data_IF_962314373592
#
_entry.id   IF_962314373592
#
_cell.length_a   1.000
_cell.length_b   1.000
_cell.length_c   1.000
_cell.angle_alpha   90.00
_cell.angle_beta   90.00
_cell.angle_gamma   90.00
#
_symmetry.space_group_name_H-M   'P 1'
#
loop_
_entity.id
_entity.type
_entity.pdbx_description
1 polymer ?
#
# COMPACT_ATOMS: atom_id res chain seq x y z
N UNK A 1 -27.45 9.14 -21.23
CA UNK A 1 -26.43 8.24 -20.09
C UNK A 1 -27.14 6.71 -20.54
N UNK A 2 -26.55 5.66 -21.04
CA UNK A 2 -26.70 4.32 -20.86
C UNK A 2 -26.50 4.12 -19.55
N UNK A 3 -27.53 3.52 -18.75
CA UNK A 3 -27.44 2.91 -17.52
C UNK A 3 -26.56 1.76 -17.94
N UNK A 4 -25.85 1.28 -17.49
CA UNK A 4 -24.46 -0.10 -17.74
C UNK A 4 -25.51 -1.05 -16.77
N UNK A 5 -26.62 -1.81 -17.40
CA UNK A 5 -27.35 -3.00 -17.27
C UNK A 5 -26.24 -4.02 -16.29
N UNK A 6 -26.22 -4.60 -15.41
CA UNK A 6 -25.43 -5.56 -14.85
C UNK A 6 -25.78 -6.81 -15.63
N UNK A 7 -25.07 -7.62 -16.09
CA UNK A 7 -25.19 -8.71 -16.55
C UNK A 7 -26.50 -10.07 -15.56
N UNK A 8 -26.99 -10.72 -16.01
CA UNK A 8 -27.50 -11.45 -14.73
C UNK A 8 -26.96 -12.61 -14.59
N UNK A 9 -25.73 -12.49 -14.82
CA UNK A 9 -24.57 -13.46 -14.52
C UNK A 9 -24.09 -13.10 -12.84
N UNK A 10 -23.49 -11.93 -13.02
CA UNK A 10 -22.64 -10.93 -12.01
C UNK A 10 -23.99 -10.62 -11.07
N UNK A 11 -24.95 -9.95 -11.29
CA UNK A 11 -26.12 -10.10 -10.22
C UNK A 11 -26.48 -11.62 -9.44
N UNK A 12 -26.52 -12.72 -9.97
CA UNK A 12 -26.33 -14.18 -9.17
C UNK A 12 -24.92 -13.94 -8.53
N UNK A 13 -23.95 -13.89 -9.01
CA UNK A 13 -22.87 -13.90 -8.27
C UNK A 13 -22.38 -12.79 -7.21
N UNK A 14 -23.17 -11.77 -7.27
CA UNK A 14 -23.26 -10.56 -5.80
C UNK A 14 -24.15 -10.65 -5.22
N UNK A 15 -25.32 -11.46 -5.36
CA UNK A 15 -26.23 -12.16 -3.98
C UNK A 15 -25.37 -13.33 -3.47
N UNK A 16 -24.93 -13.74 -4.60
CA UNK A 16 -23.90 -15.60 -3.68
C UNK A 16 -22.65 -15.08 -2.84
N UNK A 17 -22.02 -14.07 -2.99
CA UNK A 17 -21.62 -13.39 -2.36
C UNK A 17 -21.83 -12.80 -1.30
N UNK A 18 -23.07 -12.15 -1.70
CA UNK A 18 -23.84 -11.12 -0.46
C UNK A 18 -24.25 -11.95 0.90
N UNK A 19 -24.59 -13.47 0.10
CA UNK A 19 -25.43 -14.30 1.46
C UNK A 19 -23.81 -14.66 1.92
N UNK A 20 -22.55 -15.10 1.57
CA UNK A 20 -21.67 -15.84 2.40
C UNK A 20 -20.93 -14.88 3.18
N UNK A 21 -20.41 -13.14 2.98
CA UNK A 21 -20.46 -12.20 3.81
C UNK A 21 -21.55 -11.47 4.48
N UNK A 22 -22.53 -12.09 4.28
CA UNK A 22 -23.62 -10.86 5.10
C UNK A 22 -23.25 -11.20 7.03
N UNK A 23 -22.34 -11.92 7.49
CA UNK A 23 -21.73 -11.68 9.41
C UNK A 23 -21.67 -10.39 9.18
N UNK A 24 -20.69 -10.11 7.94
CA UNK A 24 -19.49 -9.20 8.71
C UNK A 24 -20.02 -7.40 7.47
N UNK A 25 -20.99 -7.83 6.89
CA UNK A 25 -21.53 -6.88 5.88
C UNK A 25 -22.42 -5.67 6.74
N UNK A 26 -21.55 -4.41 6.43
CA UNK A 26 -22.35 -3.32 7.39
C UNK A 26 -23.24 -2.39 5.97
N UNK A 27 -23.65 -1.92 6.73
CA UNK A 27 -25.13 -0.30 5.98
C UNK A 27 -24.12 0.16 4.77
N UNK A 28 -23.33 0.36 5.16
CA UNK A 28 -22.09 1.29 4.21
C UNK A 28 -21.59 0.57 3.00
N UNK A 29 -21.28 -0.13 2.81
CA UNK A 29 -20.76 -1.27 2.42
C UNK A 29 -21.37 -2.22 1.53
N UNK A 30 -22.55 -2.98 1.94
CA UNK A 30 -23.88 -3.68 0.87
C UNK A 30 -24.43 -2.47 -0.15
N UNK A 31 -23.72 -2.74 -0.76
CA UNK A 31 -24.10 -2.15 -2.48
C UNK A 31 -23.90 -3.38 -3.33
N UNK A 32 -24.19 -3.06 -4.25
CA UNK A 32 -23.62 -4.43 -5.31
C UNK A 32 -22.87 -3.81 -5.88
N UNK A 33 -22.91 -2.43 -6.43
CA UNK A 33 -21.30 -1.94 -7.03
C UNK A 33 -20.17 -1.79 -5.65
N UNK A 34 -19.91 -1.98 -4.49
CA UNK A 34 -18.75 -2.42 -3.43
C UNK A 34 -18.90 -4.11 -4.08
N UNK A 35 -19.54 -4.63 -3.63
CA UNK A 35 -19.38 -6.51 -4.33
C UNK A 35 -18.72 -6.92 -5.35
N UNK A 36 -19.42 -5.92 -6.31
CA UNK A 36 -18.88 -5.83 -8.13
C UNK A 36 -17.04 -5.25 -7.77
N UNK A 37 -16.72 -4.75 -7.48
CA UNK A 37 -15.59 -4.27 -7.31
C UNK A 37 -14.95 -5.25 -6.43
N UNK A 38 -14.84 -6.52 -5.91
CA UNK A 38 -14.18 -7.43 -5.10
C UNK A 38 -14.67 -8.34 -6.67
N UNK A 39 -15.70 -9.50 -6.70
CA UNK A 39 -15.27 -9.81 -7.98
C UNK A 39 -14.76 -9.32 -9.19
N UNK A 40 -14.38 -8.77 -9.54
CA UNK A 40 -13.95 -7.63 -10.71
C UNK A 40 -12.41 -7.61 -10.47
N UNK A 41 -12.38 -7.57 -9.07
CA UNK A 41 -10.38 -7.43 -8.67
C UNK A 41 -10.16 -8.99 -8.36
N UNK A 42 -11.05 -9.41 -8.61
CA UNK A 42 -10.19 -11.08 -8.75
C UNK A 42 -10.98 -11.77 -9.59
N UNK A 43 -10.55 -11.85 -11.07
CA UNK A 43 -11.23 -12.51 -11.63
C UNK A 43 -11.12 -14.45 -11.47
N UNK A 44 -9.77 -14.62 -11.08
CA UNK A 44 -9.13 -15.79 -11.29
C UNK A 44 -9.53 -17.16 -9.98
N UNK A 45 -10.15 -16.06 -9.18
CA UNK A 45 -10.53 -16.62 -7.55
C UNK A 45 -11.99 -17.34 -7.52
N UNK A 46 -11.99 -18.39 -6.96
CA UNK A 46 -13.28 -18.78 -6.89
C UNK A 46 -14.01 -18.09 -5.82
N UNK A 47 -15.40 -17.75 -5.88
CA UNK A 47 -16.36 -17.07 -4.91
C UNK A 47 -16.26 -16.94 -3.60
N UNK A 48 -15.92 -18.34 -2.66
CA UNK A 48 -15.51 -18.69 -1.36
C UNK A 48 -14.27 -18.27 -0.90
N UNK A 49 -13.13 -18.13 -1.80
CA UNK A 49 -11.82 -17.15 -1.52
C UNK A 49 -12.03 -15.28 -1.75
N UNK A 50 -12.78 -15.58 -2.80
CA UNK A 50 -13.41 -13.55 -2.73
C UNK A 50 -14.10 -13.19 -1.24
N UNK A 51 -15.15 -14.18 -0.86
CA UNK A 51 -15.52 -14.24 0.35
C UNK A 51 -14.83 -14.07 1.46
N UNK A 52 -13.76 -15.18 1.70
CA UNK A 52 -12.88 -14.99 2.91
C UNK A 52 -11.99 -13.52 2.88
N UNK A 53 -11.07 -13.35 1.89
CA UNK A 53 -10.66 -12.25 1.82
C UNK A 53 -11.49 -11.10 1.92
N UNK A 54 -12.72 -11.10 1.82
CA UNK A 54 -13.77 -9.79 1.90
C UNK A 54 -13.88 -9.97 3.01
N UNK A 55 -14.69 -11.04 3.60
CA UNK A 55 -14.73 -11.36 5.42
C UNK A 55 -13.53 -10.46 5.95
N UNK A 56 -12.42 -10.60 5.67
CA UNK A 56 -11.06 -10.27 6.67
C UNK A 56 -11.12 -8.53 6.38
N UNK A 57 -11.58 -8.07 5.05
CA UNK A 57 -11.34 -6.56 5.09
C UNK A 57 -12.53 -5.78 5.80
N UNK A 58 -13.64 -6.21 5.57
CA UNK A 58 -14.76 -6.10 6.63
C UNK A 58 -14.66 -6.23 7.84
N UNK A 59 -13.86 -7.17 8.34
CA UNK A 59 -13.67 -7.08 9.52
C UNK A 59 -12.23 -6.28 10.17
N UNK A 60 -11.66 -6.08 9.48
CA UNK A 60 -10.64 -4.63 9.43
C UNK A 60 -11.10 -3.73 9.35
N UNK A 61 -12.14 -3.19 8.62
CA UNK A 61 -12.32 -2.51 8.82
C UNK A 61 -13.66 -1.46 10.01
N UNK A 62 -13.92 -2.48 10.62
CA UNK A 62 -14.75 -2.56 11.78
C UNK A 62 -13.78 -2.68 12.83
N UNK A 63 -12.93 -2.76 12.86
CA UNK A 63 -12.18 -2.80 13.85
C UNK A 63 -11.66 -1.44 14.67
N UNK A 64 -11.07 -1.20 15.56
CA UNK A 64 -10.63 -0.39 16.48
C UNK A 64 -10.53 0.78 15.83
N UNK A 65 -9.67 0.76 14.79
CA UNK A 65 -9.65 1.95 13.59
C UNK A 65 -11.11 2.87 12.87
N UNK A 66 -12.26 1.81 12.88
CA UNK A 66 -13.37 1.98 12.47
C UNK A 66 -13.34 3.33 11.40
N UNK A 67 -12.82 2.41 10.30
CA UNK A 67 -12.74 3.06 8.31
C UNK A 67 -14.22 3.81 8.47
N UNK A 68 -15.11 3.09 8.66
CA UNK A 68 -16.74 3.52 8.25
C UNK A 68 -16.72 5.02 8.51
N UNK A 69 -16.42 5.49 9.79
CA UNK A 69 -16.63 6.60 10.22
C UNK A 69 -15.60 7.92 10.05
N UNK A 70 -14.33 7.57 9.44
CA UNK A 70 -12.77 8.20 9.48
C UNK A 70 -13.25 9.42 8.91
N UNK A 71 -14.22 9.42 7.94
CA UNK A 71 -14.37 10.07 7.12
C UNK A 71 -15.20 11.85 8.19
N UNK A 72 -16.13 11.74 9.02
CA UNK A 72 -16.35 12.30 9.70
C UNK A 72 -15.34 13.37 10.69
N UNK A 73 -14.41 12.51 11.42
CA UNK A 73 -13.65 13.01 12.21
C UNK A 73 -13.00 13.64 11.29
N UNK A 74 -12.23 15.83 11.82
CA UNK A 74 -11.91 16.56 11.58
C UNK A 74 -10.37 16.14 11.04
N UNK A 75 -10.01 16.06 10.14
CA UNK A 75 -8.01 16.11 10.04
C UNK A 75 -7.38 16.71 10.66
N UNK A 76 -6.32 15.87 11.43
CA UNK A 76 -5.31 16.61 12.85
C UNK A 76 -4.59 17.28 11.45
N UNK A 77 -4.41 18.63 12.35
CA UNK A 77 -3.91 19.99 12.00
C UNK A 77 -2.23 19.74 11.63
N UNK A 78 -1.41 18.72 12.19
CA UNK A 78 -0.12 18.44 11.87
C UNK A 78 -0.11 17.52 10.43
N UNK A 79 -1.22 16.65 10.29
CA UNK A 79 -1.12 15.76 8.97
C UNK A 79 -1.32 16.45 7.79
N UNK A 80 -2.15 17.78 7.81
CA UNK A 80 -2.24 18.48 6.71
C UNK A 80 -1.09 19.40 6.41
N UNK A 81 -0.32 19.58 7.25
CA UNK A 81 0.84 20.63 7.16
C UNK A 81 2.20 19.81 6.15
N UNK A 82 2.37 18.46 6.07
CA UNK A 82 3.34 17.80 6.18
C UNK A 82 3.04 16.85 5.23
N UNK A 83 2.03 16.73 4.68
CA UNK A 83 0.59 15.84 3.11
C UNK A 83 0.38 16.56 2.46
N UNK A 84 0.80 17.16 0.86
CA UNK A 84 0.22 18.26 0.32
C UNK A 84 -0.54 17.64 -0.89
N UNK A 85 -1.26 16.03 -0.57
CA UNK A 85 -1.84 15.43 -1.15
C UNK A 85 -3.37 15.94 -1.06
N UNK A 86 -4.00 16.69 -2.12
CA UNK A 86 -4.93 17.41 -1.95
C UNK A 86 -6.00 17.07 -3.36
N UNK A 87 -7.57 16.98 -2.79
CA UNK A 87 -8.02 16.51 -4.34
C UNK A 87 -8.52 17.63 -4.70
N UNK A 88 -7.44 17.69 -5.58
CA UNK A 88 -7.99 19.11 -6.77
C UNK A 88 -8.86 18.72 -7.96
N UNK A 89 -10.52 19.05 -7.38
CA UNK A 89 -11.64 18.78 -8.36
C UNK A 89 -11.76 17.46 -8.70
N UNK A 90 -13.22 17.56 -9.26
CA UNK A 90 -14.04 16.33 -9.89
C UNK A 90 -14.01 16.93 -11.64
N UNK A 91 -13.38 16.14 -12.44
CA UNK A 91 -12.86 16.50 -13.73
C UNK A 91 -14.68 16.15 -14.22
N UNK A 92 -14.89 16.91 -15.63
CA UNK A 92 -15.79 16.27 -16.37
C UNK A 92 -17.04 14.76 -16.11
N UNK A 93 -15.95 13.98 -15.32
CA UNK A 93 -16.61 12.29 -15.02
C UNK A 93 -17.35 11.82 -14.16
N UNK A 94 -16.91 12.90 -12.85
CA UNK A 94 -17.12 12.66 -11.88
C UNK A 94 -15.96 11.40 -11.51
N UNK A 95 -15.28 11.65 -11.76
CA UNK A 95 -13.30 10.70 -11.23
C UNK A 95 -13.00 11.59 -9.84
N UNK A 96 -12.73 11.08 -9.21
CA UNK A 96 -11.78 12.19 -8.21
C UNK A 96 -10.05 12.05 -8.74
N UNK A 97 -9.56 13.11 -8.85
CA UNK A 97 -8.29 13.20 -9.40
C UNK A 97 -7.82 13.37 -8.21
N UNK A 98 -7.05 12.80 -7.73
CA UNK A 98 -5.83 12.90 -6.13
C UNK A 98 -4.76 12.94 -7.04
N UNK A 99 -4.44 14.39 -7.15
CA UNK A 99 -2.41 14.17 -7.30
C UNK A 99 -1.82 14.43 -5.98
N UNK A 100 -0.86 13.09 -6.46
CA UNK A 100 0.60 13.31 -5.43
C UNK A 100 1.52 13.89 -6.63
N UNK A 101 2.26 15.00 -5.74
CA UNK A 101 3.17 15.77 -5.94
C UNK A 101 4.31 15.68 -5.58
N UNK A 102 4.84 14.28 -6.82
CA UNK A 102 6.17 13.95 -6.50
C UNK A 102 7.47 14.48 -7.33
N UNK A 103 8.05 15.23 -6.61
CA UNK A 103 9.06 15.93 -6.97
C UNK A 103 10.30 14.89 -7.50
N UNK A 104 10.70 14.74 -8.67
CA UNK A 104 11.73 14.20 -9.16
C UNK A 104 13.46 15.12 -8.88
N UNK A 105 13.77 14.75 -8.46
CA UNK A 105 15.19 15.14 -8.65
C UNK A 105 16.26 15.10 -9.37
N UNK A 106 17.09 15.97 -9.95
CA UNK A 106 18.12 15.80 -11.16
C UNK A 106 19.09 14.95 -11.40
N UNK A 107 18.81 14.35 -12.15
CA UNK A 107 19.84 13.13 -12.67
C UNK A 107 21.49 13.26 -11.83
N UNK A 108 21.82 14.48 -12.24
CA UNK A 108 23.17 15.21 -12.00
C UNK A 108 23.35 15.51 -10.51
N UNK A 109 22.72 16.04 -9.96
CA UNK A 109 22.78 16.89 -8.57
C UNK A 109 21.67 16.26 -8.08
N UNK A 110 20.90 15.42 -8.09
CA UNK A 110 20.31 15.09 -6.33
C UNK A 110 20.92 14.53 -5.35
N UNK A 111 22.60 14.59 -5.12
CA UNK A 111 23.07 14.15 -3.88
C UNK A 111 22.87 15.45 -3.29
N UNK A 112 22.91 16.91 -3.75
CA UNK A 112 22.85 18.45 -3.13
C UNK A 112 21.46 17.96 -2.96
N UNK A 113 20.22 18.11 -4.40
CA UNK A 113 18.98 18.21 -3.96
C UNK A 113 18.13 17.27 -2.69
N UNK A 114 18.98 16.08 -2.66
CA UNK A 114 18.02 15.50 -1.22
C UNK A 114 18.42 15.94 -0.03
N UNK A 115 19.58 16.55 0.24
CA UNK A 115 19.61 17.69 1.37
C UNK A 115 18.75 18.47 1.72
N UNK A 116 17.73 19.24 1.01
CA UNK A 116 16.81 19.53 1.28
C UNK A 116 15.44 19.00 2.04
N UNK A 117 15.31 17.94 1.93
CA UNK A 117 14.45 17.12 2.00
C UNK A 117 14.74 15.94 3.25
N UNK A 118 16.22 15.41 3.09
CA UNK A 118 16.46 14.63 4.39
C UNK A 118 17.63 14.78 4.79
N UNK A 119 18.01 14.48 6.58
CA UNK A 119 19.19 14.92 6.65
C UNK A 119 20.16 13.84 7.00
N UNK A 120 21.73 14.71 6.56
CA UNK A 120 22.24 14.08 5.60
C UNK A 120 23.29 12.41 7.00
N UNK A 121 22.74 12.55 8.69
CA UNK A 121 22.77 11.70 9.14
C UNK A 121 21.57 10.27 8.68
N UNK A 122 21.07 10.46 8.09
CA UNK A 122 19.63 9.15 7.58
C UNK A 122 20.17 9.15 6.32
N UNK A 123 21.30 9.21 5.69
CA UNK A 123 21.52 9.03 3.95
C UNK A 123 22.91 8.54 4.30
N UNK A 124 22.38 6.94 3.32
CA UNK A 124 23.36 5.64 3.10
C UNK A 124 24.62 6.82 2.87
N UNK A 125 25.86 6.02 3.60
CA UNK A 125 27.32 7.01 3.29
C UNK A 125 27.86 6.27 2.17
N UNK A 126 27.26 5.25 1.60
CA UNK A 126 27.98 4.34 0.35
C UNK A 126 26.87 5.13 -1.14
N UNK A 127 26.41 6.35 -0.83
CA UNK A 127 25.78 6.89 -1.67
C UNK A 127 26.44 8.06 -1.90
N UNK A 128 28.17 8.35 -1.62
CA UNK A 128 28.60 9.62 -1.72
C UNK A 128 29.83 8.88 -2.55
N UNK A 129 30.59 9.62 -3.31
CA UNK A 129 31.35 9.51 -4.16
C UNK A 129 32.74 9.73 -4.01
N UNK A 130 33.46 8.91 -4.49
CA UNK A 130 35.27 8.92 -4.36
C UNK A 130 35.34 10.86 -3.78
N UNK A 131 35.47 10.75 -2.47
CA UNK A 131 35.86 12.23 -2.95
C UNK A 131 34.70 13.05 -1.37
N UNK A 132 33.87 12.46 -1.45
CA UNK A 132 32.72 13.24 -0.99
C UNK A 132 32.05 12.18 0.10
N UNK A 133 32.36 13.40 1.53
CA UNK A 133 31.44 12.90 2.73
C UNK A 133 30.11 13.22 3.37
N UNK A 134 29.80 13.75 2.45
CA UNK A 134 27.92 14.36 2.59
C UNK A 134 27.36 13.53 3.75
N UNK A 135 27.09 12.21 2.87
CA UNK A 135 26.37 11.30 3.82
C UNK A 135 27.04 10.44 4.85
N UNK A 136 26.22 10.19 5.82
CA UNK A 136 26.64 10.16 7.00
C UNK A 136 26.15 8.78 8.10
N UNK A 137 25.10 7.74 7.17
CA UNK A 137 24.59 6.81 7.63
C UNK A 137 25.13 5.23 7.29
N UNK A 138 25.03 4.92 8.34
CA UNK A 138 26.44 3.81 8.28
C UNK A 138 25.41 2.73 8.01
N UNK A 139 24.19 2.56 6.76
CA UNK A 139 23.53 1.32 6.36
C UNK A 139 23.71 0.13 6.28
N UNK A 140 23.76 -0.98 6.61
CA UNK A 140 23.60 -2.27 6.44
C UNK A 140 23.41 -2.99 5.32
N UNK A 141 24.46 -2.95 4.01
CA UNK A 141 23.91 -3.47 2.87
C UNK A 141 23.58 -5.24 3.09
N UNK A 142 22.44 -5.45 2.70
CA UNK A 142 21.85 -7.05 2.67
C UNK A 142 23.14 -7.90 1.53
N UNK A 143 24.11 -9.04 2.54
CA UNK A 143 24.89 -9.91 1.40
C UNK A 143 23.75 -10.21 0.35
N UNK A 144 23.83 -10.36 -0.83
CA UNK A 144 23.12 -11.12 -2.16
C UNK A 144 23.25 -12.42 -1.69
N UNK A 145 21.97 -13.30 -1.38
CA UNK A 145 21.31 -14.51 -1.54
C UNK A 145 22.60 -15.19 -2.69
N UNK A 146 22.90 -16.24 -2.09
CA UNK A 146 23.87 -17.19 -3.13
C UNK A 146 23.08 -18.02 -3.93
N UNK A 147 23.48 -17.77 -5.31
CA UNK A 147 22.67 -18.09 -6.49
C UNK A 147 22.58 -19.47 -6.89
N UNK A 148 23.71 -20.48 -5.93
CA UNK A 148 23.78 -21.99 -5.88
C UNK A 148 22.98 -22.47 -5.14
N UNK A 149 22.41 -21.98 -4.00
CA UNK A 149 21.56 -21.60 -2.61
C UNK A 149 19.80 -21.51 -3.24
N UNK A 150 19.36 -20.99 -4.53
CA UNK A 150 18.22 -20.52 -5.28
C UNK A 150 16.95 -21.92 -5.23
N UNK A 151 17.57 -22.93 -5.17
CA UNK A 151 16.64 -23.80 -5.52
C UNK A 151 16.56 -25.08 -4.22
N UNK A 152 17.42 -25.15 -3.31
CA UNK A 152 17.50 -25.90 -1.92
C UNK A 152 16.30 -25.82 -1.57
N UNK A 153 15.58 -26.45 -1.88
CA UNK A 153 14.20 -26.58 -0.74
C UNK A 153 14.61 -27.19 0.43
N UNK A 154 15.90 -27.93 1.12
CA UNK A 154 16.29 -28.12 2.07
C UNK A 154 16.67 -27.29 3.47
N UNK A 155 15.59 -27.16 4.59
CA UNK A 155 16.18 -26.82 5.30
C UNK A 155 16.80 -26.98 6.66
N UNK A 156 18.23 -26.08 5.93
CA UNK A 156 19.49 -25.49 6.71
C UNK A 156 18.75 -24.27 7.43
N UNK A 157 18.93 -24.78 8.64
CA UNK A 157 18.53 -23.32 9.45
C UNK A 157 19.93 -22.56 9.55
N UNK A 158 19.11 -21.13 8.72
CA UNK A 158 20.17 -20.15 8.32
C UNK A 158 20.63 -20.12 9.88
N UNK A 159 22.03 -19.78 9.64
CA UNK A 159 23.09 -19.75 10.50
C UNK A 159 22.16 -18.77 11.42
N UNK A 160 22.14 -18.36 12.69
CA UNK A 160 21.92 -17.39 13.41
C UNK A 160 22.97 -16.66 13.76
N UNK A 161 24.66 -16.48 12.97
CA UNK A 161 25.49 -16.00 13.25
C UNK A 161 25.85 -15.02 12.17
N UNK A 162 24.51 -13.63 12.29
CA UNK A 162 25.42 -12.35 11.84
C UNK A 162 24.73 -12.06 13.26
N UNK A 163 25.45 -12.21 14.84
CA UNK A 163 25.55 -10.95 15.59
C UNK A 163 26.23 -9.74 15.17
N UNK A 164 25.33 -8.61 15.43
CA UNK A 164 25.55 -7.16 15.12
C UNK A 164 26.91 -6.75 15.74
N UNK A 165 28.01 -6.94 14.92
CA UNK A 165 28.91 -6.07 15.84
C UNK A 165 28.66 -4.99 15.78
N UNK A 166 28.06 -4.22 17.21
CA UNK A 166 27.96 -2.94 17.71
C UNK A 166 29.70 -2.81 18.05
N UNK A 167 30.06 -2.20 17.46
CA UNK A 167 31.38 -1.49 17.61
C UNK A 167 31.04 -0.06 18.63
N UNK A 168 31.14 -0.37 19.97
CA UNK A 168 31.03 0.85 20.83
C UNK A 168 32.08 2.20 20.20
#
# INVERSE_FOLDING_TARGET
MKVAQMSDEDRRRVEELRELVKQNLTEYYDTDFNLLRWLQGHPDLELKDIAEKLNQHLKLRSTVWKFDEMWQKPMQRNCQKRNPKHIQQIPYENAVVVVDQVRMLSSSKWRQEILKYASAKALPRQWNINGEDVFKADVIIPTPYDKTLWYINRNEKVKRHLKTNHKK
#
